data_IF_161830960097
#
_entry.id   IF_161830960097
#
_cell.length_a   1.000
_cell.length_b   1.000
_cell.length_c   1.000
_cell.angle_alpha   90.00
_cell.angle_beta   90.00
_cell.angle_gamma   90.00
#
_symmetry.space_group_name_H-M   'P 1'
#
loop_
_entity.id
_entity.type
_entity.pdbx_description
1 polymer ?
#
# COMPACT_ATOMS: atom_id res chain seq x y z
N UNK A 1 -4.96 2.94 -9.13
CA UNK A 1 -4.85 3.99 -7.59
C UNK A 1 -3.67 4.49 -7.66
N UNK A 2 -3.26 5.76 -7.48
CA UNK A 2 -2.17 6.38 -7.89
C UNK A 2 -0.89 5.95 -6.65
N UNK A 3 -1.03 5.50 -5.65
CA UNK A 3 -0.15 5.34 -4.36
C UNK A 3 0.51 3.65 -5.12
N UNK A 4 -0.77 2.84 -5.23
CA UNK A 4 -0.43 1.23 -5.72
C UNK A 4 0.38 1.07 -6.74
N UNK A 5 0.03 2.31 -7.64
CA UNK A 5 0.81 2.29 -9.18
C UNK A 5 2.53 2.72 -9.05
N UNK A 6 2.46 3.67 -8.36
CA UNK A 6 3.64 4.32 -7.76
C UNK A 6 4.67 3.07 -6.96
N UNK A 7 4.33 2.53 -6.29
CA UNK A 7 4.82 1.46 -5.67
C UNK A 7 4.83 0.43 -6.12
N UNK A 8 4.03 0.05 -6.72
CA UNK A 8 4.18 -1.10 -8.21
C UNK A 8 5.84 -0.83 -8.90
N UNK A 9 5.47 0.89 -9.51
CA UNK A 9 6.53 1.20 -9.68
C UNK A 9 8.28 0.77 -9.00
N UNK A 10 7.97 0.68 -7.75
CA UNK A 10 9.29 0.97 -7.23
C UNK A 10 9.80 2.01 -6.81
N UNK A 11 8.53 2.92 -6.92
CA UNK A 11 8.78 4.38 -6.29
C UNK A 11 8.38 4.74 -5.01
N UNK A 12 8.89 5.55 -3.92
CA UNK A 12 8.77 5.76 -3.12
C UNK A 12 7.88 6.71 -2.69
N UNK A 13 6.66 6.69 -1.87
CA UNK A 13 5.57 7.35 -1.92
C UNK A 13 5.53 8.09 -0.19
N UNK A 14 5.14 9.37 -0.61
CA UNK A 14 4.86 9.87 0.80
C UNK A 14 3.29 10.30 0.45
N UNK A 15 2.46 10.14 2.02
CA UNK A 15 1.01 9.96 1.13
C UNK A 15 0.60 11.05 2.89
N UNK A 16 -0.70 11.76 2.94
CA UNK A 16 -1.40 12.14 3.96
C UNK A 16 -1.71 10.55 4.82
N UNK A 17 -2.00 10.97 5.83
CA UNK A 17 -2.74 9.99 7.04
C UNK A 17 -4.31 10.24 6.70
N UNK A 18 -4.80 9.94 5.66
CA UNK A 18 -6.34 9.88 5.59
C UNK A 18 -6.44 8.63 5.04
N UNK A 19 -7.75 8.31 5.24
CA UNK A 19 -8.25 6.79 5.14
C UNK A 19 -7.91 6.29 4.01
N UNK A 20 -8.10 5.08 3.83
CA UNK A 20 -7.32 4.38 2.51
C UNK A 20 -5.97 4.76 1.91
N UNK A 21 -5.16 5.81 2.26
CA UNK A 21 -3.70 5.96 2.13
C UNK A 21 -3.41 5.19 3.52
N UNK A 22 -3.62 5.48 4.46
CA UNK A 22 -3.01 4.80 5.83
C UNK A 22 -3.09 3.59 5.74
N UNK A 23 -3.94 2.57 4.73
CA UNK A 23 -3.99 1.31 4.79
C UNK A 23 -3.01 0.65 3.64
N UNK A 24 -2.57 1.73 2.65
CA UNK A 24 -1.76 1.03 1.63
C UNK A 24 -0.51 1.57 2.47
N UNK A 25 0.17 2.66 2.88
CA UNK A 25 1.03 2.77 3.46
C UNK A 25 1.24 2.31 5.16
N UNK A 26 0.69 0.99 5.39
CA UNK A 26 0.47 0.29 6.74
C UNK A 26 2.41 -0.14 6.98
N UNK A 27 2.81 -0.59 6.37
CA UNK A 27 4.16 -0.89 6.75
C UNK A 27 5.21 0.40 6.58
N UNK A 28 4.93 1.63 6.40
CA UNK A 28 5.63 2.36 5.68
C UNK A 28 5.23 3.45 6.73
N UNK A 29 4.93 4.18 8.23
CA UNK A 29 4.37 5.07 8.84
C UNK A 29 5.41 6.36 8.66
N UNK A 30 6.64 6.31 8.44
CA UNK A 30 7.55 7.31 8.31
C UNK A 30 7.31 8.22 7.26
N UNK A 31 6.20 7.73 5.89
CA UNK A 31 5.71 7.71 5.04
C UNK A 31 4.59 8.62 5.12
N UNK A 32 4.06 8.50 6.19
CA UNK A 32 2.65 9.06 6.23
C UNK A 32 2.90 10.73 6.89
N UNK A 33 2.41 11.57 6.37
CA UNK A 33 2.04 13.73 6.92
C UNK A 33 1.06 13.41 7.36
N UNK A 34 0.27 14.55 8.25
CA UNK A 34 -0.75 15.22 8.49
C UNK A 34 -1.39 15.67 7.24
N UNK A 35 -3.19 15.10 7.21
CA UNK A 35 -3.54 16.05 6.22
C UNK A 35 -3.23 17.64 6.32
N UNK A 36 -3.13 18.65 4.56
CA UNK A 36 -3.59 20.19 5.03
C UNK A 36 -1.87 20.39 5.76
N UNK A 37 -1.38 19.63 6.39
CA UNK A 37 -0.14 20.42 6.58
C UNK A 37 1.55 19.98 5.64
N UNK A 38 1.07 21.07 4.30
CA UNK A 38 2.41 21.50 3.90
C UNK A 38 3.78 21.62 4.20
N UNK A 39 4.00 21.86 5.25
CA UNK A 39 5.43 21.78 5.73
C UNK A 39 5.79 20.55 6.03
N UNK A 40 5.21 19.84 7.10
CA UNK A 40 5.11 18.60 7.08
C UNK A 40 5.79 17.75 6.00
N UNK A 41 4.57 17.68 4.54
CA UNK A 41 4.58 17.24 3.37
C UNK A 41 6.77 17.61 2.96
N UNK A 42 6.59 18.81 2.95
CA UNK A 42 7.93 19.20 1.97
C UNK A 42 9.12 19.07 2.61
N UNK A 43 9.19 18.91 4.45
CA UNK A 43 9.95 18.54 4.99
C UNK A 43 10.24 16.32 5.22
N UNK A 44 9.39 15.87 4.70
CA UNK A 44 9.53 14.63 4.34
C UNK A 44 9.99 14.57 3.09
N UNK A 45 9.41 15.03 2.42
CA UNK A 45 9.92 15.16 1.12
C UNK A 45 11.49 15.17 0.70
N UNK A 46 11.96 16.55 1.49
CA UNK A 46 13.64 16.36 1.86
C UNK A 46 14.35 15.02 2.16
N UNK A 47 13.72 14.82 3.61
CA UNK A 47 14.12 13.79 4.31
C UNK A 47 14.44 12.40 3.48
N UNK A 48 13.27 12.18 2.14
CA UNK A 48 13.22 11.13 1.33
C UNK A 48 14.37 11.42 0.53
N UNK A 49 14.47 12.62 -0.08
CA UNK A 49 15.25 12.96 -1.33
C UNK A 49 16.76 12.81 -0.43
N UNK A 50 17.13 13.17 0.69
CA UNK A 50 18.35 12.79 1.80
C UNK A 50 19.14 11.95 1.65
N UNK A 51 18.01 10.45 1.72
CA UNK A 51 18.39 9.25 1.87
C UNK A 51 19.80 8.93 0.94
N UNK A 52 20.08 9.76 -0.36
CA UNK A 52 20.80 9.30 -1.82
C UNK A 52 19.81 8.25 -2.41
N UNK A 53 20.74 7.68 -3.32
CA UNK A 53 19.75 6.83 -4.47
C UNK A 53 19.55 5.34 -3.92
N UNK A 54 20.84 5.09 -3.30
CA UNK A 54 20.52 3.58 -2.66
C UNK A 54 19.70 3.46 -1.91
N UNK A 55 19.55 3.88 -0.73
CA UNK A 55 18.45 4.06 0.53
C UNK A 55 16.84 3.90 -0.09
N UNK A 56 16.85 4.82 -1.23
CA UNK A 56 15.44 5.36 -1.85
C UNK A 56 15.11 3.96 -2.87
N UNK A 57 16.40 3.41 -3.25
CA UNK A 57 15.67 1.67 -4.14
C UNK A 57 15.55 0.83 -2.89
N UNK A 58 16.08 0.66 -2.13
CA UNK A 58 16.00 -0.01 -0.47
C UNK A 58 14.16 -0.33 -0.62
N UNK A 59 13.71 1.32 -0.22
CA UNK A 59 12.98 1.67 0.04
C UNK A 59 11.68 0.81 -0.63
N UNK A 60 12.14 2.01 -2.02
CA UNK A 60 11.31 1.42 -3.02
C UNK A 60 11.20 -0.39 -3.69
N UNK A 61 11.63 -0.90 -3.21
CA UNK A 61 11.68 -2.41 -3.78
C UNK A 61 11.02 -2.65 -2.81
N UNK A 62 10.83 -2.54 -1.58
CA UNK A 62 9.95 -2.77 0.24
C UNK A 62 8.56 -2.53 -0.59
N UNK A 63 8.19 -1.31 -0.64
CA UNK A 63 6.97 -0.86 -1.69
C UNK A 63 6.52 -1.51 -2.48
N UNK A 64 7.18 -1.96 -3.75
CA UNK A 64 6.98 -2.65 -4.57
C UNK A 64 6.87 -3.70 -3.70
N UNK A 65 7.15 -5.04 -3.57
CA UNK A 65 6.93 -6.24 -2.60
C UNK A 65 5.92 -6.35 -2.03
N UNK A 66 5.09 -5.08 -0.99
CA UNK A 66 4.13 -5.03 -0.55
C UNK A 66 3.22 -5.07 -1.46
N UNK A 67 3.60 -4.62 -2.69
CA UNK A 67 1.68 -4.21 -3.73
C UNK A 67 2.02 -5.79 -4.38
N UNK A 68 3.30 -6.46 -4.82
CA UNK A 68 2.80 -7.81 -5.77
C UNK A 68 2.41 -9.09 -5.01
N UNK A 69 2.67 -8.58 -3.34
CA UNK A 69 2.18 -9.68 -2.30
C UNK A 69 0.84 -9.31 -1.90
N UNK A 70 0.26 -8.35 -1.48
CA UNK A 70 -1.03 -7.93 -1.68
C UNK A 70 -2.13 -7.77 -2.47
N UNK A 71 -1.89 -6.96 -3.72
CA UNK A 71 -2.56 -5.98 -4.41
C UNK A 71 -2.42 -7.26 -5.73
N UNK A 72 -1.91 -8.03 -6.11
CA UNK A 72 -1.52 -8.60 -7.32
C UNK A 72 -2.73 -8.96 -8.18
N UNK A 73 -3.14 -9.31 -9.52
CA UNK A 73 -4.37 -9.66 -9.77
C UNK A 73 -4.17 -11.28 -9.42
N UNK A 74 -3.38 -12.19 -9.61
CA UNK A 74 -3.65 -13.40 -9.32
C UNK A 74 -4.42 -13.76 -7.56
N UNK A 75 -3.68 -12.78 -6.10
CA UNK A 75 -4.21 -12.62 -5.32
C UNK A 75 -5.66 -12.55 -5.33
N UNK A 76 -5.82 -11.44 -6.01
CA UNK A 76 -7.44 -10.40 -6.17
C UNK A 76 -8.32 -11.84 -6.47
N UNK A 77 -7.89 -12.43 -7.77
CA UNK A 77 -8.71 -13.55 -8.33
C UNK A 77 -9.21 -14.81 -8.04
N UNK A 78 -8.29 -15.10 -7.38
CA UNK A 78 -8.18 -16.81 -6.18
C UNK A 78 -9.01 -16.09 -4.58
N UNK A 79 -8.86 -15.07 -3.92
CA UNK A 79 -9.83 -14.78 -3.14
C UNK A 79 -11.11 -14.47 -3.84
N UNK A 80 -11.97 -13.77 -4.93
CA UNK A 80 -12.87 -14.03 -4.67
C UNK A 80 -13.21 -15.17 -5.80
N UNK A 81 -12.60 -16.25 -6.33
CA UNK A 81 -12.84 -17.43 -6.66
C UNK A 81 -13.57 -18.46 -5.45
N UNK A 82 -12.60 -17.91 -4.52
CA UNK A 82 -12.85 -18.94 -3.10
C UNK A 82 -14.04 -18.52 -2.20
N UNK A 83 -14.53 -16.93 -2.41
CA UNK A 83 -15.27 -16.40 -1.99
C UNK A 83 -16.91 -17.04 -2.79
N UNK A 84 -16.43 -17.18 -4.00
CA UNK A 84 -17.86 -17.57 -4.74
C UNK A 84 -18.28 -19.03 -4.70
N UNK A 85 -17.08 -19.81 -4.47
CA UNK A 85 -16.97 -21.30 -4.19
C UNK A 85 -17.94 -21.54 -2.83
N UNK A 86 -17.13 -20.53 -1.73
CA UNK A 86 -17.81 -21.20 -0.55
C UNK A 86 -19.57 -20.15 -0.85
N UNK A 87 -19.81 -19.41 -1.14
CA UNK A 87 -21.36 -19.03 -1.66
C UNK A 87 -22.49 -20.32 -2.22
N UNK A 88 -21.33 -20.37 -3.16
CA UNK A 88 -22.59 -21.70 -3.77
C UNK A 88 -22.31 -22.88 -3.27
N UNK A 89 -21.20 -23.65 -2.92
CA UNK A 89 -20.87 -24.95 -2.24
C UNK A 89 -21.20 -24.85 -0.71
N UNK A 90 -22.31 -23.83 -0.15
CA UNK A 90 -23.22 -23.95 1.20
C UNK A 90 -22.25 -24.32 2.42
N UNK A 91 -21.68 -23.76 2.36
CA UNK A 91 -21.01 -23.50 3.85
C UNK A 91 -21.13 -22.09 4.56
N UNK A 92 -21.87 -21.59 4.24
CA UNK A 92 -22.30 -19.66 5.05
C UNK A 92 -22.84 -20.15 6.31
N UNK A 93 -21.74 -20.50 7.29
CA UNK A 93 -22.43 -20.81 8.82
C UNK A 93 -23.48 -20.36 8.48
N UNK A 94 -24.98 -20.50 8.69
CA UNK A 94 -26.13 -20.23 9.59
C UNK A 94 -25.80 -19.99 11.45
N UNK A 95 -25.33 -18.65 11.36
CA UNK A 95 -25.48 -18.20 12.81
C UNK A 95 -26.86 -18.29 12.85
N UNK A 96 -26.97 -18.94 14.53
CA UNK A 96 -28.82 -19.84 14.73
C UNK A 96 -28.85 -18.75 15.91
#
# INVERSE_FOLDING_TARGET
MAPVEAMASARVVVGTNTSGINFILADFPDCLVPPGDSKALASKLIEVKALGPEARAVLGRRMRAKVVEEYSMPHFIGRYEELYEAMVGGKVGREA
#
